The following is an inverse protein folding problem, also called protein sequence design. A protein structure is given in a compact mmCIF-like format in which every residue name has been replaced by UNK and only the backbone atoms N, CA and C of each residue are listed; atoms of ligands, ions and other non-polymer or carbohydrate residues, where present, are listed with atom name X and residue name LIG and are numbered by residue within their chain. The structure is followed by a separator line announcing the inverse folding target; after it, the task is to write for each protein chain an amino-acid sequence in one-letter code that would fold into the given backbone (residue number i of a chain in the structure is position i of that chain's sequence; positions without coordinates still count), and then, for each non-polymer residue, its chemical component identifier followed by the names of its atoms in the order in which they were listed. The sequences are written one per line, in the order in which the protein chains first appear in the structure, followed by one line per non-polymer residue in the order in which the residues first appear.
data_IF_406729573753
#
_entry.id   IF_406729573753
#
_cell.length_a   1.000
_cell.length_b   1.000
_cell.length_c   1.000
_cell.angle_alpha   90.00
_cell.angle_beta   90.00
_cell.angle_gamma   90.00
#
_symmetry.space_group_name_H-M   'P 1'
#
loop_
_entity.id
_entity.type
_entity.pdbx_description
1 polymer ?
#
# COMPACT_ATOMS: atom_id res chain seq x y z
N UNK A 1 10.16 13.14 -18.38
CA UNK A 1 10.06 13.00 -16.72
C UNK A 1 10.35 14.60 -15.70
N UNK A 2 9.10 14.82 -14.91
CA UNK A 2 9.37 15.90 -14.44
C UNK A 2 9.30 15.83 -12.53
N UNK A 3 10.25 16.60 -12.56
CA UNK A 3 10.68 16.35 -11.09
C UNK A 3 9.15 17.45 -10.53
N UNK A 4 9.07 17.33 -9.07
CA UNK A 4 8.15 17.96 -8.12
C UNK A 4 9.40 18.16 -7.10
N UNK A 5 9.17 18.89 -6.55
CA UNK A 5 10.08 19.27 -5.17
C UNK A 5 9.19 20.02 -4.03
N UNK A 6 8.61 18.89 -2.79
CA UNK A 6 7.36 19.37 -1.99
C UNK A 6 7.21 18.25 -1.06
N UNK A 7 6.29 18.58 -0.19
CA UNK A 7 5.78 17.42 0.30
C UNK A 7 4.83 17.36 -0.31
N UNK A 8 4.38 15.43 -0.14
CA UNK A 8 3.39 15.05 -0.98
C UNK A 8 2.21 15.26 -0.71
N UNK A 9 2.09 15.74 0.64
CA UNK A 9 0.79 16.34 1.42
C UNK A 9 0.21 17.54 0.61
N UNK A 10 0.88 18.56 0.12
CA UNK A 10 0.67 18.94 -0.80
C UNK A 10 -0.24 18.97 -2.08
N UNK A 11 0.06 17.91 -2.48
CA UNK A 11 -0.64 17.38 -3.71
C UNK A 11 -1.82 16.93 -3.10
N UNK A 12 -3.10 17.79 -3.79
CA UNK A 12 -4.20 17.44 -3.71
C UNK A 12 -5.01 16.33 -4.68
N UNK A 13 -6.23 16.00 -4.77
CA UNK A 13 -6.58 15.22 -5.77
C UNK A 13 -6.55 15.52 -6.90
N UNK A 14 -6.89 16.77 -7.54
CA UNK A 14 -6.66 17.35 -8.44
C UNK A 14 -5.52 17.82 -9.34
N UNK A 15 -4.40 17.27 -8.14
CA UNK A 15 -3.31 17.33 -8.85
C UNK A 15 -2.93 15.77 -9.35
N UNK A 16 -3.44 14.87 -8.75
CA UNK A 16 -3.12 13.40 -9.35
C UNK A 16 -4.14 13.33 -9.84
N UNK A 17 -5.04 13.50 -10.80
CA UNK A 17 -6.07 13.49 -11.46
C UNK A 17 -5.06 13.53 -13.46
N UNK A 18 -4.08 14.24 -13.42
CA UNK A 18 -3.03 14.16 -14.25
C UNK A 18 -1.99 13.10 -14.93
N UNK A 19 -1.86 12.24 -13.54
CA UNK A 19 -1.33 11.13 -14.06
C UNK A 19 -2.32 9.68 -13.72
N UNK A 20 -1.92 8.57 -14.39
CA UNK A 20 -2.39 7.54 -15.06
C UNK A 20 -2.16 6.46 -13.79
N UNK A 21 -1.04 6.64 -13.11
CA UNK A 21 -0.64 5.65 -11.90
C UNK A 21 -0.05 6.29 -11.05
N UNK A 22 -0.36 6.15 -9.80
CA UNK A 22 0.91 6.45 -8.67
C UNK A 22 1.75 5.48 -7.98
N UNK A 23 2.78 5.60 -8.00
CA UNK A 23 3.82 4.73 -7.00
C UNK A 23 4.46 5.00 -5.84
N UNK A 24 3.94 4.42 -4.73
CA UNK A 24 4.36 4.83 -3.64
C UNK A 24 5.37 4.41 -2.60
N UNK A 25 6.37 4.87 -2.42
CA UNK A 25 7.18 4.29 -1.91
C UNK A 25 8.03 5.58 -0.40
N UNK A 26 6.70 5.31 0.57
CA UNK A 26 6.54 6.66 1.22
C UNK A 26 6.89 6.01 3.13
N UNK A 27 8.19 6.34 3.53
CA UNK A 27 8.72 6.18 4.86
C UNK A 27 7.36 6.19 6.12
N UNK A 28 6.59 6.99 5.87
CA UNK A 28 5.42 7.18 7.19
C UNK A 28 3.97 6.70 6.79
N UNK A 29 3.32 6.42 7.32
CA UNK A 29 1.81 5.71 7.72
C UNK A 29 1.24 7.33 7.18
N UNK A 30 1.27 8.01 7.58
CA UNK A 30 0.55 9.40 7.37
C UNK A 30 0.62 10.21 5.95
N UNK A 31 2.21 9.86 5.09
CA UNK A 31 2.05 10.13 3.71
C UNK A 31 1.08 8.93 2.52
N UNK A 32 1.61 7.72 3.18
CA UNK A 32 0.97 6.82 2.78
C UNK A 32 -0.39 7.02 2.53
N UNK A 33 -1.54 7.39 3.51
CA UNK A 33 -2.57 7.53 3.72
C UNK A 33 -2.86 8.50 3.48
N UNK A 34 -2.48 9.73 3.09
CA UNK A 34 -2.74 10.86 2.15
C UNK A 34 -2.68 10.42 0.79
N UNK A 35 -1.79 10.10 0.01
CA UNK A 35 -1.64 9.67 -1.15
C UNK A 35 -2.76 8.35 -1.57
N UNK A 36 -3.06 7.41 -0.76
CA UNK A 36 -4.06 6.86 -0.85
C UNK A 36 -5.76 7.39 -1.18
N UNK A 37 -5.78 8.07 0.25
CA UNK A 37 -7.01 8.85 -0.27
C UNK A 37 -7.42 9.70 -0.85
N UNK A 38 -5.99 10.45 -1.49
CA UNK A 38 -6.38 11.61 -2.74
C UNK A 38 -6.37 11.02 -4.06
N UNK A 39 -5.21 9.44 -4.38
CA UNK A 39 -5.30 8.67 -5.44
C UNK A 39 -6.91 7.75 -5.25
N UNK A 40 -7.18 7.54 -4.60
CA UNK A 40 -8.89 6.67 -4.10
C UNK A 40 -9.83 7.63 -5.18
N UNK A 41 -9.84 9.23 -4.34
CA UNK A 41 -10.89 10.12 -5.20
C UNK A 41 -10.28 10.67 -6.27
N UNK A 42 -8.88 10.50 -6.77
CA UNK A 42 -9.28 10.98 -8.18
C UNK A 42 -9.49 10.29 -9.15
N UNK A 43 -9.60 8.97 -8.43
CA UNK A 43 -9.97 7.63 -9.53
C UNK A 43 -8.60 7.22 -9.76
N UNK A 44 -7.22 7.68 -9.72
CA UNK A 44 -6.29 6.96 -9.90
C UNK A 44 -5.76 5.98 -8.86
N UNK A 45 -5.45 4.58 -10.31
CA UNK A 45 -4.55 3.68 -9.15
C UNK A 45 -3.40 3.95 -8.40
N UNK A 46 -3.25 3.47 -7.59
CA UNK A 46 -1.93 3.91 -6.65
C UNK A 46 -1.58 2.02 -6.03
N UNK A 47 -0.19 2.24 -5.96
CA UNK A 47 1.14 0.56 -6.19
C UNK A 47 1.79 0.91 -4.71
N UNK A 48 1.36 0.56 -3.93
CA UNK A 48 2.35 1.01 -2.57
C UNK A 48 2.91 -0.04 -2.30
N UNK A 49 4.48 0.29 -2.58
CA UNK A 49 5.51 -0.28 -1.68
C UNK A 49 5.89 0.00 -0.46
N UNK A 50 6.46 -1.32 0.63
CA UNK A 50 7.13 -0.93 1.99
C UNK A 50 7.71 -2.22 2.26
N UNK A 51 8.93 -1.86 2.94
CA UNK A 51 10.56 -2.49 3.60
C UNK A 51 10.67 -2.03 4.30
N UNK A 52 10.56 -3.49 5.24
CA UNK A 52 10.96 -3.60 6.85
C UNK A 52 12.18 -4.70 6.85
N UNK A 53 13.91 -4.17 6.92
CA UNK A 53 14.82 -5.08 6.86
C UNK A 53 14.29 -6.44 5.76
N UNK A 54 14.47 -7.45 6.23
CA UNK A 54 13.95 -8.68 4.84
C UNK A 54 12.76 -8.46 4.33
N UNK A 55 12.09 -8.21 4.98
CA UNK A 55 10.03 -8.01 4.71
C UNK A 55 9.94 -6.86 4.10
N UNK A 56 9.06 -7.18 3.26
CA UNK A 56 8.27 -6.13 2.59
C UNK A 56 6.90 -6.78 1.87
N UNK A 57 6.16 -5.37 1.60
CA UNK A 57 5.01 -5.38 1.13
C UNK A 57 4.85 -5.05 0.00
N UNK A 58 3.70 -5.26 -1.32
CA UNK A 58 2.88 -4.26 -2.30
C UNK A 58 1.60 -4.55 -2.32
N UNK A 59 1.12 -3.76 -1.90
CA UNK A 59 -0.26 -3.13 -2.16
C UNK A 59 -1.03 -2.39 -3.38
N UNK A 60 -1.95 -3.07 -4.10
CA UNK A 60 -2.68 -2.37 -5.38
C UNK A 60 -3.62 -1.60 -5.10
N UNK A 61 -4.13 -0.87 -4.97
CA UNK A 61 -5.69 0.07 -4.68
C UNK A 61 -5.46 0.09 -6.38
N UNK A 62 -6.86 -0.21 -6.84
CA UNK A 62 -7.68 0.41 -8.14
C UNK A 62 -9.07 0.95 -7.49
N UNK A 63 -9.49 2.15 -7.71
CA UNK A 63 -10.62 2.68 -7.40
C UNK A 63 -11.59 2.31 -8.29
N UNK A 64 -13.32 2.09 -8.31
CA UNK A 64 -13.00 2.49 -6.77
C UNK A 64 -13.89 1.03 -6.47
N UNK A 65 -13.43 0.21 -6.97
CA UNK A 65 -13.69 -0.98 -6.64
C UNK A 65 -13.09 -1.61 -5.37
N UNK A 66 -11.58 -1.67 -5.72
CA UNK A 66 -10.84 -2.66 -4.84
C UNK A 66 -10.60 -1.89 -2.76
N UNK A 67 -10.39 -2.66 -1.92
CA UNK A 67 -9.97 -2.12 -0.84
C UNK A 67 -8.86 -1.44 -0.51
N UNK A 68 -8.84 -0.29 0.05
CA UNK A 68 -7.56 0.98 0.14
C UNK A 68 -6.80 0.84 1.23
N UNK A 69 -5.60 0.95 1.50
CA UNK A 69 -4.63 1.09 2.54
C UNK A 69 -5.56 1.12 3.91
N UNK A 70 -6.66 1.85 4.22
CA UNK A 70 -6.99 2.58 5.07
C UNK A 70 -8.23 1.36 5.41
N UNK A 71 -8.55 0.33 4.33
CA UNK A 71 -9.15 -1.07 4.65
C UNK A 71 -8.56 -1.97 5.43
N UNK A 72 -7.58 -2.41 4.63
CA UNK A 72 -6.54 -3.33 5.56
C UNK A 72 -6.12 -2.41 6.88
N UNK A 73 -6.04 -0.94 7.53
CA UNK A 73 -5.63 -0.63 8.83
C UNK A 73 -6.60 -0.59 9.97
N UNK A 74 -7.92 -0.69 9.27
CA UNK A 74 -9.02 -0.52 10.13
C UNK A 74 -9.10 -2.29 11.14
N UNK A 75 -8.89 -3.01 10.25
CA UNK A 75 -9.72 -4.69 10.95
C UNK A 75 -9.08 -5.20 11.92
N UNK A 76 -8.01 -4.39 12.46
CA UNK A 76 -7.66 -5.36 13.77
C UNK A 76 -6.99 -6.55 13.41
N UNK A 77 -6.54 -7.14 12.15
CA UNK A 77 -5.37 -8.55 11.96
C UNK A 77 -3.92 -8.10 11.85
N UNK A 78 -3.72 -6.57 11.49
CA UNK A 78 -2.25 -6.51 11.55
C UNK A 78 -1.57 -6.96 13.27
N UNK A 79 -2.56 -6.91 13.85
CA UNK A 79 -1.73 -6.78 15.55
C UNK A 79 -1.73 -8.80 15.62
N UNK A 80 -2.63 -9.47 14.73
CA UNK A 80 -2.83 -10.89 14.67
C UNK A 80 -1.93 -11.60 13.61
N UNK A 81 -1.35 -10.81 12.36
CA UNK A 81 -0.48 -11.23 11.82
C UNK A 81 0.94 -10.68 12.18
N UNK A 82 0.97 -9.63 12.09
CA UNK A 82 2.10 -9.37 12.71
C UNK A 82 2.94 -10.73 14.23
N UNK A 83 2.03 -10.59 14.44
CA UNK A 83 1.87 -11.76 15.98
C UNK A 83 2.25 -13.32 15.41
N UNK A 84 1.67 -13.33 14.21
CA UNK A 84 1.91 -14.89 13.80
C UNK A 84 3.18 -14.92 12.52
N UNK A 85 4.01 -13.59 12.67
CA UNK A 85 5.30 -13.43 12.10
C UNK A 85 6.20 -13.57 12.92
N UNK A 86 5.97 -13.48 14.31
CA UNK A 86 7.11 -13.71 15.07
C UNK A 86 6.90 -14.92 15.52
N UNK A 87 7.88 -15.88 15.60
CA UNK A 87 8.35 -17.48 16.34
C UNK A 87 8.42 -17.35 17.95
N UNK A 88 7.92 -16.62 18.59
CA UNK A 88 7.89 -15.94 20.26
C UNK A 88 6.31 -14.63 20.09
N UNK A 89 5.47 -15.85 20.27
CA UNK A 89 4.35 -15.12 21.17
C UNK A 89 4.22 -14.84 22.26
N UNK A 90 5.43 -13.71 22.58
CA UNK A 90 5.04 -13.31 24.08
C UNK A 90 5.06 -11.24 24.32
N UNK A 91 3.96 -10.94 24.97
CA UNK A 91 3.91 -9.67 25.33
C UNK A 91 5.02 -8.71 26.21
N UNK A 92 6.09 -8.16 24.82
CA UNK A 92 6.84 -6.73 24.96
C UNK A 92 6.89 -5.74 24.29
N UNK A 93 6.72 -4.86 25.06
CA UNK A 93 6.61 -3.32 24.53
C UNK A 93 8.03 -3.51 23.49
N UNK A 94 8.15 -3.94 22.64
CA UNK A 94 9.50 -4.20 21.93
C UNK A 94 10.13 -2.64 21.58
N UNK A 95 11.06 -1.84 22.01
CA UNK A 95 11.78 -0.89 21.09
C UNK A 95 12.13 -1.61 20.06
N UNK A 96 11.49 -1.50 18.76
CA UNK A 96 12.34 -1.89 17.24
C UNK A 96 13.19 -1.12 17.27
N UNK A 97 14.65 -1.59 17.25
CA UNK A 97 15.70 -0.62 16.86
C UNK A 97 15.21 -0.40 15.34
N UNK A 98 15.46 0.03 14.64
CA UNK A 98 14.84 0.85 13.02
C UNK A 98 15.74 -0.11 12.21
N UNK A 99 15.45 -1.43 11.99
CA UNK A 99 15.87 -2.36 11.06
C UNK A 99 16.13 -1.50 10.09
N UNK A 100 17.65 -1.14 9.48
CA UNK A 100 17.87 -0.80 8.39
C UNK A 100 17.22 -1.16 6.91
N UNK A 101 17.43 -0.22 6.39
CA UNK A 101 16.84 -0.64 5.06
C UNK A 101 17.82 -2.13 4.06
N UNK A 102 17.63 -2.58 3.70
CA UNK A 102 17.78 -4.25 3.48
C UNK A 102 17.70 -3.78 1.71
N UNK A 103 18.95 -3.72 1.04
CA UNK A 103 18.67 -3.54 -0.59
C UNK A 103 18.16 -4.27 -1.51
N UNK A 104 18.46 -5.54 -1.02
CA UNK A 104 17.89 -6.46 -2.25
C UNK A 104 16.40 -6.43 -1.59
N UNK A 105 15.82 -6.43 -0.68
CA UNK A 105 14.17 -6.72 -0.14
C UNK A 105 14.03 -5.15 -1.39
N UNK A 106 14.69 -3.83 -0.61
CA UNK A 106 13.78 -3.00 -1.61
C UNK A 106 14.04 -3.10 -3.07
N UNK A 107 14.97 -3.74 -3.64
CA UNK A 107 14.66 -4.20 -4.80
C UNK A 107 13.70 -4.82 -5.27
N UNK A 108 13.76 -6.27 -4.55
CA UNK A 108 12.75 -6.80 -4.72
C UNK A 108 11.05 -6.51 -4.85
N UNK A 109 10.61 -5.59 -3.92
CA UNK A 109 9.75 -5.27 -4.26
C UNK A 109 9.15 -3.91 -4.91
N UNK A 110 10.27 -3.08 -5.47
CA UNK A 110 10.42 -1.77 -6.02
C UNK A 110 10.42 -2.90 -7.59
N UNK A 111 10.68 -4.13 -8.14
CA UNK A 111 10.29 -5.05 -8.89
C UNK A 111 9.08 -5.49 -9.13
N UNK A 112 8.27 -5.69 -8.26
CA UNK A 112 7.13 -6.33 -8.03
C UNK A 112 6.39 -5.26 -7.48
N UNK A 113 6.36 -4.08 -7.48
CA UNK A 113 5.26 -2.83 -7.62
C UNK A 113 5.42 -2.05 -9.06
N UNK A 114 6.82 -2.08 -9.80
CA UNK A 114 6.90 -1.80 -10.94
C UNK A 114 6.05 -2.75 -11.93
N UNK A 115 5.86 -3.90 -11.48
CA UNK A 115 5.46 -5.09 -12.33
C UNK A 115 4.00 -5.01 -12.28
N UNK A 116 3.50 -4.85 -10.76
CA UNK A 116 1.79 -4.21 -10.98
C UNK A 116 1.58 -3.31 -11.32
N UNK A 117 2.24 -2.43 -11.65
CA UNK A 117 1.86 -0.70 -12.13
C UNK A 117 1.62 -1.26 -13.84
N UNK A 118 2.91 -1.78 -14.41
CA UNK A 118 2.51 -2.33 -15.85
C UNK A 118 1.21 -3.14 -16.01
N UNK A 119 1.19 -4.21 -15.25
CA UNK A 119 -0.31 -4.66 -15.34
C UNK A 119 -1.63 -4.05 -15.49
N UNK A 120 -1.65 -2.84 -14.25
CA UNK A 120 -3.01 -2.04 -14.23
C UNK A 120 -2.58 -1.19 -15.35
N UNK A 121 -1.76 -0.47 -15.93
CA UNK A 121 -1.57 0.58 -17.28
C UNK A 121 -1.81 -0.39 -18.75
N UNK A 122 -1.79 -1.75 -18.51
CA UNK A 122 -1.74 -3.08 -19.84
C UNK A 122 -3.48 -3.28 -19.07
N UNK A 123 -4.25 -2.91 -18.40
CA UNK A 123 -5.31 -3.74 -18.26
C UNK A 123 -5.53 -5.29 -18.01
N UNK A 124 -4.68 -5.99 -17.30
CA UNK A 124 -4.03 -7.09 -16.54
C UNK A 124 -4.25 -6.99 -15.16
N UNK A 125 -5.03 -8.48 -15.24
CA UNK A 125 -4.91 -8.69 -13.22
C UNK A 125 -3.74 -7.97 -12.82
N UNK A 126 -3.73 -7.40 -11.96
CA UNK A 126 -2.81 -7.32 -10.94
C UNK A 126 -2.70 -8.25 -9.52
N UNK A 127 -2.27 -8.23 -8.60
CA UNK A 127 -1.92 -9.28 -7.20
C UNK A 127 -3.75 -8.29 -6.66
N UNK A 128 -4.35 -9.99 -6.48
CA UNK A 128 -5.53 -9.27 -5.87
C UNK A 128 -5.62 -7.76 -4.82
N UNK A 129 -4.94 -8.01 -4.05
CA UNK A 129 -5.17 -6.95 -2.70
C UNK A 129 -3.61 -6.44 -2.22
N UNK A 130 -3.32 -7.37 -1.59
CA UNK A 130 -1.72 -7.05 -0.93
C UNK A 130 -0.83 -8.76 -0.95
N UNK A 131 0.45 -8.62 -1.24
CA UNK A 131 1.34 -9.11 -1.47
C UNK A 131 2.68 -9.10 -0.24
N UNK A 132 2.99 -10.21 0.34
CA UNK A 132 3.66 -9.70 1.43
C UNK A 132 5.26 -10.68 1.05
N UNK A 133 6.27 -10.24 1.39
CA UNK A 133 7.69 -10.70 0.96
C UNK A 133 8.13 -11.38 2.12
N UNK A 134 8.93 -12.10 2.66
CA UNK A 134 9.57 -12.68 3.56
C UNK A 134 10.94 -13.28 2.96
N UNK A 135 11.84 -12.30 2.97
CA UNK A 135 13.23 -12.65 2.48
C UNK A 135 13.88 -13.91 3.18
N UNK A 136 13.28 -14.01 4.97
CA UNK A 136 14.39 -15.06 5.39
C UNK A 136 13.58 -16.61 4.85
N UNK A 137 12.12 -16.37 4.93
CA UNK A 137 11.67 -17.67 4.01
C UNK A 137 11.36 -18.14 2.78
N UNK A 138 11.89 -16.88 1.97
CA UNK A 138 12.29 -16.94 0.74
C UNK A 138 10.65 -16.90 0.28
N UNK A 139 9.44 -16.85 0.94
CA UNK A 139 8.06 -16.69 0.47
C UNK A 139 7.54 -15.41 -0.03
N UNK A 140 6.68 -15.64 -0.45
CA UNK A 140 5.73 -14.52 -1.16
C UNK A 140 4.44 -14.96 -0.65
N UNK A 141 3.39 -14.30 0.21
CA UNK A 141 2.06 -14.45 0.39
C UNK A 141 1.05 -13.42 -0.05
N UNK A 142 -0.01 -13.71 -0.96
CA UNK A 142 -0.86 -12.85 -1.35
C UNK A 142 -2.53 -13.40 -0.42
N UNK A 143 -2.87 -11.62 0.02
CA UNK A 143 -3.74 -11.29 0.67
C UNK A 143 -4.92 -11.01 0.22
N UNK A 144 -6.52 -11.38 -0.08
CA UNK A 144 -7.33 -10.61 -0.28
C UNK A 144 -8.14 -10.08 0.88
N UNK A 145 -8.07 -8.65 0.90
CA UNK A 145 -9.04 -7.40 1.79
C UNK A 145 -10.48 -7.06 1.01
N UNK A 146 -10.75 -7.39 2.36
CA UNK A 146 -12.44 -6.42 2.10
C UNK A 146 -12.54 -5.02 2.11
N UNK A 147 -13.30 -4.51 1.64
CA UNK A 147 -13.76 -3.27 1.48
C UNK A 147 -14.07 -2.67 3.17
N UNK A 148 -13.91 -2.28 3.81
CA UNK A 148 -14.56 -1.67 5.12
C UNK A 148 -15.26 -0.97 4.90
N UNK A 149 -16.50 -1.38 5.28
CA UNK A 149 -18.17 -0.22 5.27
C UNK A 149 -17.83 1.03 6.12
N UNK A 150 -16.95 0.83 7.19
CA UNK A 150 -16.46 2.04 7.95
C UNK A 150 -15.18 2.94 7.55
N UNK A 151 -15.03 2.58 6.36
CA UNK A 151 -13.90 3.27 5.69
C UNK A 151 -13.96 4.80 4.62
N UNK A 152 -13.37 5.88 5.28
CA UNK A 152 -14.38 7.01 4.85
C UNK A 152 -14.11 7.39 3.45
N UNK A 153 -13.19 6.63 2.86
CA UNK A 153 -12.84 6.76 1.29
C UNK A 153 -13.86 5.79 0.77
N UNK A 154 -14.76 4.74 1.23
CA UNK A 154 -15.28 3.79 0.43
C UNK A 154 -16.84 3.96 0.76
N UNK A 155 -17.49 5.19 1.61
CA UNK A 155 -18.75 5.48 2.24
C UNK A 155 -19.53 5.44 1.34
N UNK A 156 -20.94 4.70 1.19
CA UNK A 156 -21.76 5.11 0.66
C UNK A 156 -22.58 6.51 0.55
N UNK A 157 -22.06 7.12 -0.47
CA UNK A 157 -22.79 8.08 -0.92
C UNK A 157 -21.86 8.92 -2.34
N UNK A 158 -20.64 8.74 -2.62
CA UNK A 158 -20.08 9.42 -3.30
C UNK A 158 -20.14 9.35 -4.86
N UNK A 159 -20.84 8.38 -4.87
CA UNK A 159 -21.12 8.09 -6.65
C UNK A 159 -22.17 8.43 -7.67
N UNK A 160 -22.62 10.30 -7.00
CA UNK A 160 -23.64 10.91 -7.78
C UNK A 160 -23.13 12.10 -7.70
N UNK A 161 -22.21 12.46 -8.60
CA UNK A 161 -21.73 13.86 -9.22
C UNK A 161 -21.29 13.75 -10.56
N UNK A 162 -22.32 12.99 -11.29
CA UNK A 162 -22.29 13.33 -12.86
C UNK A 162 -22.39 14.56 -12.91
#
# INVERSE_FOLDING_TARGET
VRGLHGRVQALGPDGLRAYDIVLGCLDNIAARLHLNANSYYASVPYVDGGTEGFRGRVQVVVPPTSPCLQCGMNRSHLKVMERRFSCTGQEAVYYRPNLPAEITTTSAIAAIQVREAVKVLSRRAPIEHVMHYDGLAGTCEVLSLEVDPGCPNHGAGRLSQS
#
